data_IF_351335132241
#
_entry.id   IF_351335132241
#
_cell.length_a   1.000
_cell.length_b   1.000
_cell.length_c   1.000
_cell.angle_alpha   90.00
_cell.angle_beta   90.00
_cell.angle_gamma   90.00
#
_symmetry.space_group_name_H-M   'P 1'
#
loop_
_entity.id
_entity.type
_entity.pdbx_description
1 polymer ?
#
# COMPACT_ATOMS: atom_id res chain seq x y z
N UNK A 1 -12.57 9.22 -6.92
CA UNK A 1 -12.34 9.29 -9.07
C UNK A 1 -11.52 10.38 -9.20
N UNK A 2 -11.56 11.24 -9.44
CA UNK A 2 -10.69 12.56 -10.23
C UNK A 2 -9.23 12.44 -9.53
N UNK A 3 -8.51 12.49 -7.89
CA UNK A 3 -7.76 11.82 -7.79
C UNK A 3 -6.53 10.90 -8.27
N UNK A 4 -7.48 9.36 -8.01
CA UNK A 4 -7.00 8.49 -8.97
C UNK A 4 -6.77 8.45 -10.38
N UNK A 5 -7.37 9.15 -11.03
CA UNK A 5 -7.21 9.23 -11.95
C UNK A 5 -5.78 10.49 -12.22
N UNK A 6 -5.66 11.12 -12.08
CA UNK A 6 -4.41 12.17 -12.27
C UNK A 6 -3.30 11.47 -11.55
N UNK A 7 -3.34 10.06 -9.94
CA UNK A 7 -1.86 9.75 -9.99
C UNK A 7 -1.94 8.57 -10.48
N UNK A 8 -2.58 8.23 -11.74
CA UNK A 8 -2.35 6.87 -12.45
C UNK A 8 -2.36 7.29 -13.98
N UNK A 9 -1.60 8.66 -14.24
CA UNK A 9 -1.37 9.09 -15.79
C UNK A 9 -2.96 9.01 -16.83
N UNK A 10 -3.71 9.28 -15.99
CA UNK A 10 -5.16 9.43 -16.71
C UNK A 10 -5.50 7.88 -17.36
N UNK A 11 -4.77 7.09 -16.74
CA UNK A 11 -5.28 6.05 -16.86
C UNK A 11 -5.18 4.87 -15.69
N UNK A 12 -6.43 5.20 -15.19
CA UNK A 12 -6.83 4.43 -13.61
C UNK A 12 -7.06 2.94 -13.83
N UNK A 13 -6.98 2.16 -14.95
CA UNK A 13 -7.34 0.72 -14.62
C UNK A 13 -6.49 -0.13 -13.91
N UNK A 14 -5.33 0.35 -13.83
CA UNK A 14 -4.46 -0.51 -12.83
C UNK A 14 -4.24 -0.32 -11.74
N UNK A 15 -4.53 0.96 -11.07
CA UNK A 15 -4.87 1.88 -9.68
C UNK A 15 -6.20 0.95 -9.02
N UNK A 16 -6.94 1.31 -9.93
CA UNK A 16 -8.62 0.18 -9.14
C UNK A 16 -8.22 -0.96 -9.42
N UNK A 17 -7.96 -1.62 -10.25
CA UNK A 17 -7.97 -3.28 -9.70
C UNK A 17 -6.81 -3.78 -9.03
N UNK A 18 -5.71 -2.80 -7.95
CA UNK A 18 -5.09 -3.06 -7.11
C UNK A 18 -5.94 -1.97 -5.88
N UNK A 19 -6.50 -1.13 -5.93
CA UNK A 19 -7.64 -1.13 -4.62
C UNK A 19 -8.66 -2.16 -4.45
N UNK A 20 -9.29 -2.77 -5.75
CA UNK A 20 -10.01 -4.11 -5.68
C UNK A 20 -9.63 -5.20 -4.94
N UNK A 21 -8.31 -5.58 -5.14
CA UNK A 21 -7.51 -6.67 -4.54
C UNK A 21 -7.30 -5.87 -3.46
N UNK A 22 -6.65 -5.12 -2.81
CA UNK A 22 -6.54 -4.38 -1.27
C UNK A 22 -7.87 -5.06 -0.78
N UNK A 23 -9.01 -4.12 -0.97
CA UNK A 23 -9.99 -4.45 -0.10
C UNK A 23 -10.63 -5.68 -0.35
N UNK A 24 -10.59 -6.59 -0.92
CA UNK A 24 -11.12 -7.63 -1.01
C UNK A 24 -10.41 -8.67 0.19
N UNK A 25 -11.28 -9.35 0.48
CA UNK A 25 -11.08 -10.58 1.67
C UNK A 25 -9.98 -11.67 0.91
N UNK A 26 -10.46 -11.74 -0.12
CA UNK A 26 -9.85 -13.06 -0.59
C UNK A 26 -8.45 -13.16 -1.13
N UNK A 27 -7.82 -14.09 -0.40
CA UNK A 27 -6.36 -14.28 -0.71
C UNK A 27 -5.96 -15.92 -0.75
N UNK A 28 -5.13 -15.89 -1.44
CA UNK A 28 -4.11 -17.42 -1.65
C UNK A 28 -2.33 -17.24 -1.72
N UNK A 29 -1.85 -18.55 -1.77
CA UNK A 29 -0.39 -18.33 -2.35
C UNK A 29 -0.36 -18.40 -3.53
N UNK A 30 -0.80 -18.29 -4.36
CA UNK A 30 -0.80 -17.95 -6.13
C UNK A 30 -0.84 -16.87 -6.37
N UNK A 31 -2.03 -15.91 -6.05
CA UNK A 31 -2.35 -14.61 -6.34
C UNK A 31 -1.93 -13.46 -5.17
N UNK A 32 -1.16 -13.62 -4.25
CA UNK A 32 -1.15 -12.93 -3.31
C UNK A 32 0.20 -11.74 -3.68
N UNK A 33 -0.09 -10.93 -3.90
CA UNK A 33 1.03 -9.56 -4.62
C UNK A 33 1.79 -8.72 -3.13
N UNK A 34 2.27 -8.37 -2.99
CA UNK A 34 2.70 -6.72 -2.66
C UNK A 34 2.19 -5.79 -3.75
N UNK A 35 2.00 -4.59 -3.15
CA UNK A 35 1.52 -3.61 -4.34
C UNK A 35 2.47 -2.75 -4.07
N UNK A 36 3.13 -2.37 -4.48
CA UNK A 36 4.56 -1.37 -4.94
C UNK A 36 4.15 -0.20 -5.39
N UNK A 37 4.03 0.75 -4.36
CA UNK A 37 4.05 2.58 -5.21
C UNK A 37 4.99 2.69 -5.35
N UNK A 38 5.75 3.40 -6.57
CA UNK A 38 6.68 3.70 -6.77
C UNK A 38 6.52 5.40 -7.61
N UNK A 39 7.38 6.52 -7.53
CA UNK A 39 7.06 7.52 -8.45
C UNK A 39 7.07 6.76 -10.31
N UNK A 40 6.78 7.64 -10.90
CA UNK A 40 7.23 7.40 -12.08
C UNK A 40 8.43 7.92 -12.89
N UNK A 41 8.79 9.24 -12.20
CA UNK A 41 9.79 9.74 -12.69
C UNK A 41 11.15 9.69 -10.73
N UNK A 42 11.82 8.42 -11.46
CA UNK A 42 12.90 7.93 -10.57
C UNK A 42 14.54 9.13 -10.41
N UNK A 43 14.13 9.80 -9.61
CA UNK A 43 15.53 10.90 -9.25
C UNK A 43 16.54 10.45 -8.02
N UNK A 44 17.50 10.69 -8.23
CA UNK A 44 18.23 10.53 -7.15
C UNK A 44 17.71 11.47 -5.92
N UNK A 45 17.13 12.89 -6.11
CA UNK A 45 16.66 13.58 -5.12
C UNK A 45 15.23 13.52 -5.26
N UNK A 46 14.25 13.18 -4.76
CA UNK A 46 12.94 12.86 -4.71
C UNK A 46 12.20 13.96 -3.76
N UNK A 47 11.55 15.07 -4.65
CA UNK A 47 10.92 15.96 -3.70
C UNK A 47 10.00 15.22 -2.80
N UNK A 48 9.31 13.95 -3.28
CA UNK A 48 7.91 12.98 -2.76
C UNK A 48 6.39 13.94 -3.07
N UNK A 49 5.46 14.01 -2.61
CA UNK A 49 4.57 14.67 -2.65
C UNK A 49 3.94 14.02 -3.57
N UNK A 50 3.58 13.27 -4.35
CA UNK A 50 2.82 12.49 -4.78
C UNK A 50 2.07 11.78 -5.33
N UNK A 51 1.63 11.95 -4.03
CA UNK A 51 -0.23 11.06 -3.76
C UNK A 51 -0.08 9.83 -2.87
N UNK A 52 1.50 9.27 -3.32
CA UNK A 52 0.86 7.88 -1.99
C UNK A 52 0.44 7.70 -0.72
N UNK A 53 0.51 8.49 -0.37
CA UNK A 53 0.17 8.64 1.05
C UNK A 53 -1.04 8.78 1.16
N UNK A 54 -1.58 9.54 0.47
CA UNK A 54 -3.53 10.09 0.01
C UNK A 54 -3.58 8.52 -0.19
N UNK A 55 -3.40 7.50 -1.14
CA UNK A 55 -3.82 6.46 -1.77
C UNK A 55 -3.98 5.33 -0.42
N UNK A 56 -2.88 5.34 0.28
CA UNK A 56 -2.63 4.49 1.49
C UNK A 56 -3.92 4.90 2.83
N UNK A 57 -3.65 6.57 2.73
CA UNK A 57 -4.75 6.95 3.82
C UNK A 57 -6.37 6.14 3.12
N UNK A 58 -6.58 6.45 1.73
CA UNK A 58 -8.24 5.73 1.59
C UNK A 58 -8.64 4.37 1.59
N UNK A 59 -7.39 3.72 1.48
CA UNK A 59 -6.98 1.91 1.74
C UNK A 59 -7.54 2.20 3.12
N UNK A 60 -6.90 3.09 4.03
CA UNK A 60 -6.95 2.82 5.28
C UNK A 60 -8.41 3.13 6.11
N UNK A 61 -9.21 4.18 5.32
CA UNK A 61 -10.66 4.24 5.39
C UNK A 61 -11.37 2.66 5.24
N UNK A 62 -11.12 1.63 4.54
CA UNK A 62 -11.92 0.47 4.50
C UNK A 62 -11.32 -0.62 5.49
N UNK A 63 -9.83 -0.44 5.62
CA UNK A 63 -9.27 -1.71 5.71
C UNK A 63 -8.40 -1.54 6.98
N UNK A 64 -8.69 -1.88 8.16
CA UNK A 64 -7.74 -2.04 9.03
C UNK A 64 -6.47 -1.96 8.73
N UNK A 65 -5.12 -1.02 8.90
CA UNK A 65 -4.46 -0.70 8.33
C UNK A 65 -2.96 -0.74 9.62
N UNK A 66 -1.96 -1.26 9.52
CA UNK A 66 -0.70 -1.09 9.99
C UNK A 66 0.57 -0.37 9.25
N UNK A 67 0.35 0.85 9.70
CA UNK A 67 1.82 1.96 8.62
C UNK A 67 3.44 1.25 9.64
N UNK A 68 4.14 1.42 9.20
CA UNK A 68 5.51 0.67 9.52
C UNK A 68 6.60 1.77 8.72
N UNK A 69 7.58 2.90 9.33
CA UNK A 69 7.89 3.43 8.50
C UNK A 69 9.68 2.18 8.11
N UNK A 70 9.74 2.58 6.52
CA UNK A 70 9.96 2.30 5.82
C UNK A 70 11.50 2.33 6.15
N UNK A 71 11.80 3.38 6.22
CA UNK A 71 13.27 3.92 6.66
C UNK A 71 14.04 3.12 7.99
N UNK A 72 13.48 3.02 8.52
CA UNK A 72 14.18 2.58 10.29
C UNK A 72 13.05 1.28 10.58
N UNK A 73 12.54 0.67 9.37
CA UNK A 73 12.27 -0.80 9.61
C UNK A 73 13.92 -1.83 9.45
N UNK A 74 13.91 -2.48 10.58
CA UNK A 74 14.59 -3.65 10.33
C UNK A 74 14.11 -4.82 11.05
N UNK A 75 13.99 -5.83 9.95
CA UNK A 75 13.07 -6.64 9.98
C UNK A 75 13.80 -8.07 10.96
N UNK A 76 15.19 -7.87 11.44
CA UNK A 76 15.81 -9.10 11.69
C UNK A 76 15.93 -8.55 13.74
N UNK A 77 15.32 -7.26 13.43
CA UNK A 77 14.80 -6.70 15.09
C UNK A 77 13.83 -7.88 16.07
N UNK A 78 14.04 -8.39 17.05
CA UNK A 78 13.05 -8.63 17.92
C UNK A 78 11.77 -7.84 18.00
N UNK A 79 10.42 -8.29 17.90
CA UNK A 79 9.42 -7.22 17.67
C UNK A 79 9.13 -6.21 16.76
N UNK A 80 9.79 -6.76 15.64
CA UNK A 80 9.69 -5.65 14.04
C UNK A 80 8.02 -5.33 13.96
N UNK A 81 7.29 -6.39 14.56
CA UNK A 81 5.65 -6.47 13.81
C UNK A 81 4.90 -6.06 15.19
N UNK A 82 5.35 -5.56 16.25
CA UNK A 82 4.53 -5.11 17.03
C UNK A 82 3.62 -4.36 16.96
N UNK A 83 3.60 -3.52 15.74
CA UNK A 83 2.32 -2.47 15.74
C UNK A 83 0.76 -3.62 15.13
N UNK A 84 1.34 -4.43 14.25
CA UNK A 84 0.75 -4.90 13.60
C UNK A 84 -0.21 -5.79 14.55
N UNK A 85 -1.83 -5.87 14.72
CA UNK A 85 -2.74 -6.72 15.42
C UNK A 85 -3.60 -7.77 14.57
N UNK A 86 -3.80 -8.97 15.35
CA UNK A 86 -4.53 -10.08 14.77
C UNK A 86 -5.66 -9.74 14.05
N UNK A 87 -6.35 -8.65 13.66
CA UNK A 87 -7.03 -7.89 12.96
C UNK A 87 -6.77 -7.01 11.62
N UNK A 88 -5.27 -6.61 11.73
CA UNK A 88 -4.79 -5.63 10.90
C UNK A 88 -4.63 -6.84 9.75
N UNK A 89 -5.44 -5.70 8.15
CA UNK A 89 -5.38 -6.09 7.05
C UNK A 89 -4.59 -5.87 6.10
N UNK A 90 -4.14 -4.71 6.07
CA UNK A 90 -2.90 -4.30 5.54
C UNK A 90 -2.02 -3.70 6.07
N UNK A 91 -0.79 -4.47 5.58
CA UNK A 91 0.80 -3.94 6.50
C UNK A 91 1.27 -2.82 5.53
N UNK A 92 1.86 -1.83 6.01
CA UNK A 92 2.48 -0.66 4.67
C UNK A 92 3.81 -0.58 5.42
N UNK A 93 4.39 -0.93 4.37
CA UNK A 93 5.64 -0.23 4.51
C UNK A 93 6.03 0.93 3.94
N UNK A 94 6.12 2.10 4.74
CA UNK A 94 5.99 3.41 4.07
C UNK A 94 7.44 3.84 4.01
N UNK A 95 7.77 4.48 2.76
CA UNK A 95 8.89 5.56 2.34
C UNK A 95 10.10 4.25 2.58
N UNK A 96 10.30 3.49 2.13
CA UNK A 96 11.49 2.52 2.35
C UNK A 96 12.85 3.35 1.61
N UNK A 97 13.69 2.64 2.10
CA UNK A 97 14.71 3.40 1.31
C UNK A 97 15.32 2.96 0.30
N UNK A 98 16.07 3.27 -0.52
CA UNK A 98 16.39 2.76 -1.99
C UNK A 98 17.22 1.38 -1.99
N UNK A 99 17.82 0.71 -0.98
CA UNK A 99 18.51 0.08 -0.69
C UNK A 99 17.31 -1.56 -0.11
N UNK A 100 16.20 -1.11 -0.39
CA UNK A 100 14.96 -1.82 0.80
C UNK A 100 15.35 -3.56 -0.21
N UNK A 101 15.38 -4.73 0.68
CA UNK A 101 15.38 -5.64 0.31
C UNK A 101 14.44 -6.85 0.10
N UNK A 102 13.46 -6.54 -0.83
CA UNK A 102 12.18 -7.12 -0.91
C UNK A 102 12.28 -8.42 -0.87
N UNK A 103 13.17 -9.42 -1.41
CA UNK A 103 13.03 -10.56 -1.38
C UNK A 103 13.12 -11.32 0.16
N UNK A 104 13.48 -10.32 1.39
CA UNK A 104 13.28 -10.87 2.92
C UNK A 104 11.80 -10.89 2.97
N UNK A 105 10.82 -10.14 2.43
CA UNK A 105 9.78 -9.82 2.24
C UNK A 105 8.87 -10.96 1.63
N UNK A 106 9.46 -11.87 0.87
CA UNK A 106 8.72 -13.05 0.32
C UNK A 106 7.78 -13.86 1.01
N UNK A 107 8.34 -14.25 2.38
CA UNK A 107 7.50 -15.05 3.04
C UNK A 107 6.58 -14.53 3.90
N UNK A 108 6.77 -13.48 4.09
CA UNK A 108 5.57 -12.75 3.99
C UNK A 108 4.29 -12.36 3.42
N UNK A 109 4.42 -12.29 2.35
CA UNK A 109 3.70 -12.34 1.23
C UNK A 109 2.66 -13.57 0.70
N UNK A 110 3.66 -14.74 0.86
CA UNK A 110 3.55 -16.49 0.32
C UNK A 110 3.32 -17.31 1.65
N UNK A 111 3.76 -16.66 2.78
CA UNK A 111 3.00 -17.91 3.95
C UNK A 111 2.71 -17.26 5.15
N UNK A 112 2.74 -16.09 5.07
CA UNK A 112 2.46 -15.43 6.21
C UNK A 112 3.55 -14.76 7.20
N UNK A 113 2.70 -14.41 8.54
CA UNK A 113 3.52 -13.45 9.51
C UNK A 113 3.91 -13.95 10.65
N UNK A 114 4.36 -13.97 11.68
CA UNK A 114 4.97 -14.18 12.80
C UNK A 114 4.68 -13.05 13.97
N UNK A 115 3.74 -12.80 14.48
CA UNK A 115 3.90 -11.95 15.17
C UNK A 115 4.70 -12.05 16.90
N UNK A 116 5.10 -11.24 17.44
CA UNK A 116 6.57 -11.28 18.30
C UNK A 116 5.57 -10.21 19.04
N UNK A 117 5.34 -10.34 20.72
CA UNK A 117 4.83 -9.39 20.82
C UNK A 117 5.71 -9.57 22.82
N UNK A 118 5.85 -8.28 22.88
CA UNK A 118 6.58 -8.07 24.49
C UNK A 118 6.17 -9.13 25.40
N UNK A 119 6.22 -10.02 26.27
CA UNK A 119 5.56 -10.19 27.25
C UNK A 119 4.69 -11.87 26.88
N UNK A 120 4.36 -11.62 25.55
CA UNK A 120 3.34 -12.88 25.13
C UNK A 120 3.72 -13.96 24.11
N UNK A 121 3.34 -14.85 24.27
CA UNK A 121 3.45 -16.31 22.68
C UNK A 121 3.41 -15.47 21.43
N UNK A 122 4.77 -15.86 20.78
CA UNK A 122 4.54 -15.66 19.27
C UNK A 122 3.24 -16.11 18.69
N UNK A 123 2.57 -15.55 17.92
CA UNK A 123 1.34 -16.06 17.01
C UNK A 123 1.71 -16.13 15.44
N UNK A 124 1.82 -17.33 14.93
CA UNK A 124 2.05 -17.31 13.40
C UNK A 124 0.56 -17.29 12.81
N UNK A 125 0.34 -16.20 12.37
CA UNK A 125 -1.04 -15.90 11.08
C UNK A 125 -0.52 -16.63 9.75
N UNK A 126 -1.25 -17.92 9.32
CA UNK A 126 -1.04 -18.36 8.06
C UNK A 126 -1.31 -17.25 6.81
N UNK A 127 -0.96 -17.26 5.75
CA UNK A 127 -1.48 -16.43 4.50
C UNK A 127 -2.96 -16.02 4.36
N UNK A 128 -3.92 -16.69 4.39
CA UNK A 128 -4.84 -16.15 4.76
C UNK A 128 -5.58 -15.60 5.62
N UNK A 129 -4.90 -15.70 6.78
CA UNK A 129 -5.33 -14.61 8.04
C UNK A 129 -4.03 -13.63 8.37
N UNK A 130 -2.96 -13.32 7.18
CA UNK A 130 -2.06 -12.21 7.48
C UNK A 130 -2.17 -11.09 6.58
N UNK A 131 -2.21 -9.92 6.70
CA UNK A 131 -2.02 -8.66 6.22
C UNK A 131 -2.06 -8.87 4.19
N UNK A 132 -2.21 -7.91 3.33
CA UNK A 132 -1.93 -7.65 2.63
C UNK A 132 -0.81 -6.72 2.72
N UNK A 133 0.30 -6.13 1.43
CA UNK A 133 1.14 -5.40 1.87
C UNK A 133 1.13 -4.71 1.04
N UNK A 134 1.60 -3.07 1.02
CA UNK A 134 1.88 -1.82 0.78
C UNK A 134 3.05 -1.78 0.81
N UNK A 135 3.85 -1.40 -0.15
CA UNK A 135 4.98 -0.40 -0.37
C UNK A 135 5.50 0.90 -0.91
N UNK A 136 5.71 1.45 0.05
CA UNK A 136 5.57 3.00 -1.02
C UNK A 136 6.95 3.13 -0.86
N UNK A 137 7.71 4.22 -2.04
CA UNK A 137 8.78 4.27 -1.77
C UNK A 137 9.24 5.24 -3.57
N UNK A 138 10.19 6.37 -3.09
CA UNK A 138 10.87 6.81 -4.18
C UNK A 138 11.37 6.38 -4.70
N UNK A 139 11.98 4.93 -4.82
CA UNK A 139 12.94 4.58 -5.51
C UNK A 139 12.32 2.82 -5.91
N UNK A 140 13.54 2.48 -7.09
CA UNK A 140 13.42 1.86 -8.36
C UNK A 140 13.38 0.12 -6.76
N UNK A 141 12.87 -0.67 -7.01
CA UNK A 141 12.76 -1.72 -5.88
C UNK A 141 13.60 -3.07 -6.82
N UNK A 142 14.98 -3.52 -6.29
CA UNK A 142 15.86 -4.01 -6.92
C UNK A 142 15.24 -5.45 -7.02
N UNK A 143 15.66 -6.11 -7.91
CA UNK A 143 15.26 -7.69 -7.80
C UNK A 143 14.86 -8.11 -9.42
N UNK A 144 14.98 -9.06 -10.10
CA UNK A 144 14.12 -9.22 -11.35
C UNK A 144 13.79 -11.17 -11.24
N UNK A 145 12.97 -11.36 -12.26
CA UNK A 145 13.01 -12.82 -12.65
C UNK A 145 11.71 -13.30 -12.15
N UNK A 146 11.11 -14.56 -12.55
CA UNK A 146 9.84 -14.99 -11.99
C UNK A 146 9.78 -14.79 -10.41
N UNK A 147 10.32 -15.17 -9.97
CA UNK A 147 10.25 -14.73 -7.83
C UNK A 147 9.76 -13.42 -7.77
N UNK A 148 10.42 -12.22 -8.42
CA UNK A 148 10.04 -11.26 -7.83
C UNK A 148 8.46 -10.88 -8.77
N UNK A 149 8.77 -10.84 -9.62
CA UNK A 149 7.21 -10.73 -10.95
C UNK A 149 5.61 -11.63 -9.93
N UNK A 150 5.78 -12.46 -9.90
CA UNK A 150 5.03 -13.34 -9.07
C UNK A 150 4.47 -12.33 -7.64
N UNK A 151 5.20 -12.07 -6.90
CA UNK A 151 5.20 -11.66 -5.90
C UNK A 151 4.90 -9.97 -5.69
N UNK A 152 5.01 -9.15 -6.49
CA UNK A 152 4.83 -7.64 -6.66
C UNK A 152 3.74 -7.30 -7.47
N UNK A 153 3.08 -6.44 -7.47
CA UNK A 153 2.46 -5.31 -8.34
C UNK A 153 2.59 -4.29 -8.53
N UNK A 154 3.86 -3.52 -9.12
CA UNK A 154 3.88 -1.99 -9.39
C UNK A 154 3.20 -0.78 -9.71
N UNK A 155 2.76 -0.03 -9.30
CA UNK A 155 2.06 0.88 -9.56
C UNK A 155 3.01 2.24 -9.40
N UNK A 156 3.26 2.59 -10.95
CA UNK A 156 3.69 3.73 -11.06
C UNK A 156 2.83 5.25 -11.10
N UNK A 157 3.20 6.35 -9.62
CA UNK A 157 2.76 6.85 -9.78
C UNK A 157 3.18 8.12 -9.69
N UNK A 158 1.84 9.11 -11.00
CA UNK A 158 2.36 10.04 -12.17
C UNK A 158 2.85 11.04 -11.35
N UNK A 159 3.68 11.84 -11.69
CA UNK A 159 3.91 13.12 -11.02
C UNK A 159 3.22 14.18 -11.71
N UNK A 160 1.97 14.21 -11.03
CA UNK A 160 1.14 15.20 -11.45
C UNK A 160 0.59 15.96 -9.86
N UNK A 161 0.91 15.64 -8.99
CA UNK A 161 1.07 16.59 -7.43
C UNK A 161 2.29 16.82 -7.17
N UNK A 162 2.38 17.72 -6.37
CA UNK A 162 3.97 17.60 -5.68
C UNK A 162 4.01 18.95 -5.04
N UNK A 163 5.30 19.94 -5.16
CA UNK A 163 5.37 21.03 -4.09
C UNK A 163 4.68 22.38 -4.79
N UNK A 164 4.02 22.79 -5.88
CA UNK A 164 3.28 23.83 -6.18
C UNK A 164 1.60 23.38 -6.93
N UNK A 165 1.49 21.85 -6.79
CA UNK A 165 0.32 21.86 -6.72
C UNK A 165 -0.09 20.00 -5.86
N UNK A 166 -0.91 20.26 -4.51
CA UNK A 166 -0.79 19.15 -3.64
C UNK A 166 -2.30 18.89 -3.91
N UNK A 167 -3.00 17.79 -3.64
CA UNK A 167 -4.58 17.54 -3.52
C UNK A 167 -5.39 18.51 -2.72
N UNK A 168 -4.93 18.94 -1.56
CA UNK A 168 -5.19 19.97 -0.72
C UNK A 168 -5.49 21.02 -1.57
N UNK A 169 -4.95 21.85 -2.46
CA UNK A 169 -5.11 22.72 -3.14
C UNK A 169 -6.22 22.91 -4.57
N UNK A 170 -5.99 21.29 -4.88
CA UNK A 170 -6.64 20.82 -6.31
C UNK A 170 -7.94 21.19 -5.69
N UNK A 171 -8.53 19.93 -4.83
CA UNK A 171 -9.50 20.05 -3.82
C UNK A 171 -10.60 20.71 -2.74
N UNK A 172 -9.38 22.07 -2.71
CA UNK A 172 -9.71 23.18 -1.57
C UNK A 172 -9.99 22.41 -0.30
N UNK A 173 -9.71 21.70 0.23
CA UNK A 173 -10.02 21.00 1.44
C UNK A 173 -9.08 19.87 1.54
N UNK A 174 -8.66 18.82 2.58
CA UNK A 174 -7.84 17.82 3.14
C UNK A 174 -9.20 16.51 2.35
N UNK A 175 -8.43 15.85 2.16
CA UNK A 175 -8.84 14.29 1.43
C UNK A 175 -9.11 13.49 2.81
N UNK A 176 -10.22 13.16 3.19
CA UNK A 176 -11.15 12.06 4.18
C UNK A 176 -11.48 13.20 5.47
N UNK A 177 -10.35 14.15 5.91
CA UNK A 177 -10.48 14.59 6.95
C UNK A 177 -11.49 16.17 7.56
N UNK A 178 -11.92 16.60 6.50
CA UNK A 178 -12.83 17.70 5.87
C UNK A 178 -14.40 17.27 5.17
N UNK A 179 -14.37 15.84 4.73
CA UNK A 179 -15.31 15.00 4.37
C UNK A 179 -17.00 14.96 4.67
N UNK A 180 -17.93 15.33 4.07
CA UNK A 180 -18.95 15.26 4.50
C UNK A 180 -19.33 13.55 4.77
N UNK A 181 -20.30 13.51 4.81
CA UNK A 181 -21.01 12.33 4.73
C UNK A 181 -21.55 11.45 3.38
N UNK A 182 -21.74 12.47 2.44
CA UNK A 182 -22.17 12.46 0.95
C UNK A 182 -20.59 12.06 0.48
N UNK A 183 -19.74 12.59 0.85
CA UNK A 183 -18.57 12.67 0.39
C UNK A 183 -17.97 10.74 0.38
N UNK A 184 -18.03 10.58 1.94
CA UNK A 184 -18.06 8.97 2.16
C UNK A 184 -18.73 8.30 1.63
N UNK A 185 -19.90 8.28 0.85
CA UNK A 185 -20.56 7.63 0.34
C UNK A 185 -20.45 7.56 -1.19
N UNK A 186 -19.75 8.66 -1.81
CA UNK A 186 -19.45 9.13 -2.98
C UNK A 186 -18.06 7.89 -3.29
N UNK A 187 -17.01 7.89 -2.32
CA UNK A 187 -16.04 7.48 -2.13
C UNK A 187 -16.08 5.70 -1.40
N UNK A 188 -17.10 5.04 -1.14
CA UNK A 188 -17.59 3.80 -0.67
C UNK A 188 -18.28 3.11 -1.76
N UNK A 189 -18.97 4.04 -2.97
CA UNK A 189 -19.19 3.47 -4.60
C UNK A 189 -18.15 3.05 -5.07
N UNK A 190 -17.17 4.10 -5.35
CA UNK A 190 -16.17 3.86 -5.97
C UNK A 190 -15.27 3.04 -5.51
N UNK A 191 -15.33 2.71 -4.20
CA UNK A 191 -14.54 1.91 -4.04
C UNK A 191 -14.76 0.12 -4.17
N UNK A 192 -16.43 0.13 -4.29
CA UNK A 192 -17.28 -1.29 -4.51
C UNK A 192 -16.99 -0.90 -6.42
N UNK A 193 -17.29 -0.03 -6.65
CA UNK A 193 -16.63 -0.36 -8.47
C UNK A 193 -15.38 -0.74 -8.62
N UNK A 194 -14.58 -0.57 -7.43
CA UNK A 194 -13.07 -1.08 -7.73
C UNK A 194 -12.86 -2.73 -7.37
N UNK A 195 -13.80 -3.14 -6.18
CA UNK A 195 -14.51 -4.14 -6.08
C UNK A 195 -14.41 -5.25 -6.89
N UNK A 196 -15.67 -4.75 -7.83
CA UNK A 196 -16.31 -5.35 -8.76
C UNK A 196 -15.63 -5.58 -10.40
N UNK A 197 -14.71 -4.85 -10.27
CA UNK A 197 -13.38 -4.72 -11.31
C UNK A 197 -12.77 -5.57 -11.33
N UNK A 198 -12.08 -5.98 -9.55
CA UNK A 198 -11.14 -7.07 -9.46
C UNK A 198 -11.69 -7.94 -9.57
N UNK A 199 -12.81 -8.47 -9.14
CA UNK A 199 -13.66 -9.72 -9.33
C UNK A 199 -14.45 -10.51 -10.30
#
# INVERSE_FOLDING_TARGET
MKFIYNISNKEPLSVECAIGYLISTYKNRSNNKAIILNDEVISDNPEGGTGKGVFVQGISQIRKSSIIDGKMFDGKKSFAYQTVSLDTKILVFDDVVKNFNFEEKFSLVTEGLTLERKNKDAVKLNVHDSPKVIISTNYAIKGEGNSHDRRRHELEIAQYYGKDLTPEYEFSRQLFDDWSKEDFNSFDNYIIYCLQLFL
#
